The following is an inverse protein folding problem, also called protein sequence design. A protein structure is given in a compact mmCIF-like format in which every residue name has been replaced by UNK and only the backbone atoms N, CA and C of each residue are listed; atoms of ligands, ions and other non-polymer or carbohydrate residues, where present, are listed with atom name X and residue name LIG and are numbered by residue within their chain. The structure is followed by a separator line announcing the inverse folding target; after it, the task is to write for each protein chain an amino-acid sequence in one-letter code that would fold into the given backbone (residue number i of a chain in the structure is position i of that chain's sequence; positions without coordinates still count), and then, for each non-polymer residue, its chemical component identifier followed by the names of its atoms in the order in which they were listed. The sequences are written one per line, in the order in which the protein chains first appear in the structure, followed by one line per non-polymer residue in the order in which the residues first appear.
data_IF_974621488921
#
_entry.id   IF_974621488921
#
_cell.length_a   1.000
_cell.length_b   1.000
_cell.length_c   1.000
_cell.angle_alpha   90.00
_cell.angle_beta   90.00
_cell.angle_gamma   90.00
#
_symmetry.space_group_name_H-M   'P 1'
#
loop_
_entity.id
_entity.type
_entity.pdbx_description
1 polymer ?
#
# COMPACT_ATOMS: atom_id res chain seq x y z
N UNK A 1 -0.97 1.33 -16.10
CA UNK A 1 -0.68 1.07 -15.05
C UNK A 1 -1.26 2.54 -14.13
N UNK A 2 -1.51 2.26 -13.06
CA UNK A 2 -1.87 3.47 -12.64
C UNK A 2 -1.29 3.99 -11.80
N UNK A 3 -1.15 5.52 -11.57
CA UNK A 3 -0.16 6.60 -11.12
C UNK A 3 -0.23 6.43 -9.66
N UNK A 4 0.85 6.09 -8.59
CA UNK A 4 0.40 6.25 -7.26
C UNK A 4 1.17 7.30 -6.68
N UNK A 5 0.76 8.12 -5.77
CA UNK A 5 1.23 8.89 -4.99
C UNK A 5 1.22 8.33 -3.58
N UNK A 6 2.99 8.35 -3.24
CA UNK A 6 3.20 7.85 -1.89
C UNK A 6 3.20 8.85 -0.82
N UNK A 7 2.15 9.02 0.23
CA UNK A 7 1.81 10.65 1.46
C UNK A 7 2.82 10.24 1.94
N UNK A 8 2.85 9.11 3.37
CA UNK A 8 3.35 9.29 4.21
C UNK A 8 3.37 7.38 4.73
N UNK A 9 4.12 7.06 5.69
CA UNK A 9 4.21 5.84 6.19
C UNK A 9 4.13 6.19 7.88
N UNK A 10 3.53 5.41 8.12
CA UNK A 10 3.52 5.64 10.03
C UNK A 10 3.19 4.48 10.65
N UNK A 11 4.22 3.99 11.66
CA UNK A 11 4.51 2.61 12.61
C UNK A 11 3.21 1.97 13.48
N UNK A 12 3.13 1.10 13.32
CA UNK A 12 1.85 0.61 14.48
C UNK A 12 2.28 -0.68 14.83
N UNK A 13 1.66 -1.26 16.53
CA UNK A 13 1.87 -1.91 17.50
C UNK A 13 1.50 -3.32 16.56
N UNK A 14 2.35 -4.01 16.09
CA UNK A 14 2.28 -5.49 15.53
C UNK A 14 1.93 -6.70 16.62
N UNK A 15 2.02 -6.41 17.61
CA UNK A 15 1.33 -7.56 18.81
C UNK A 15 -0.04 -7.45 18.95
N UNK A 16 -0.32 -6.11 19.25
CA UNK A 16 -1.92 -5.79 19.08
C UNK A 16 -2.61 -5.81 18.02
N UNK A 17 -2.51 -5.64 17.09
CA UNK A 17 -2.75 -5.78 15.11
C UNK A 17 -2.62 -7.46 15.24
N UNK A 18 -2.06 -8.56 15.31
CA UNK A 18 -2.27 -10.14 15.25
C UNK A 18 -2.92 -10.53 16.12
N UNK A 19 -2.75 -9.60 17.67
CA UNK A 19 -4.58 -10.62 18.82
C UNK A 19 -5.66 -10.40 18.76
N UNK A 20 -5.71 -8.77 17.85
CA UNK A 20 -6.94 -7.98 18.15
C UNK A 20 -7.40 -7.91 16.49
N UNK A 21 -6.58 -7.56 15.67
CA UNK A 21 -6.69 -6.77 14.70
C UNK A 21 -7.24 -5.43 14.33
N UNK A 22 -6.53 -4.36 15.63
CA UNK A 22 -6.75 -3.20 15.64
C UNK A 22 -5.59 -2.49 15.51
N UNK A 23 -5.11 -1.49 14.27
CA UNK A 23 -3.94 -0.90 14.44
C UNK A 23 -3.70 0.35 15.82
N UNK A 24 -2.95 -0.12 16.65
CA UNK A 24 -2.32 1.34 17.36
C UNK A 24 -0.98 1.52 16.80
N UNK A 25 -0.94 3.01 16.06
CA UNK A 25 0.33 4.02 16.23
C UNK A 25 1.05 4.22 16.97
N UNK A 26 2.43 3.97 17.02
CA UNK A 26 3.53 4.39 17.43
C UNK A 26 3.98 5.10 17.41
N UNK A 27 4.16 5.93 16.21
CA UNK A 27 4.52 6.76 15.61
C UNK A 27 3.95 8.29 15.13
N UNK A 28 4.38 9.57 14.51
CA UNK A 28 4.11 10.27 13.98
C UNK A 28 4.27 9.58 12.37
N UNK A 29 3.16 9.97 11.30
CA UNK A 29 3.41 10.52 10.01
C UNK A 29 4.59 10.69 9.24
N UNK A 30 5.66 9.77 8.73
CA UNK A 30 6.93 9.97 8.21
C UNK A 30 6.53 10.26 6.52
N UNK A 31 7.41 11.52 6.43
CA UNK A 31 7.20 11.71 4.78
C UNK A 31 8.11 10.69 4.09
N UNK A 32 7.83 10.67 2.43
CA UNK A 32 8.39 9.54 1.25
C UNK A 32 9.69 10.33 1.76
N UNK A 33 11.38 9.22 1.83
CA UNK A 33 12.35 9.99 1.38
C UNK A 33 12.59 10.01 -0.10
N UNK A 34 13.55 10.84 -0.60
CA UNK A 34 13.41 11.55 -2.21
C UNK A 34 13.31 10.34 -3.03
N UNK A 35 13.45 9.19 -3.21
CA UNK A 35 13.98 8.55 -3.81
C UNK A 35 12.44 7.39 -4.21
N UNK A 36 11.40 7.89 -3.23
CA UNK A 36 10.28 7.02 -3.52
C UNK A 36 8.86 8.40 -3.39
N UNK A 37 9.40 9.70 -3.95
CA UNK A 37 8.53 10.79 -3.85
C UNK A 37 8.14 10.72 -5.63
N UNK A 38 6.82 11.16 -6.09
CA UNK A 38 6.69 11.22 -6.93
C UNK A 38 5.97 10.12 -7.39
N UNK A 39 5.28 9.76 -8.73
CA UNK A 39 4.19 9.04 -9.31
C UNK A 39 4.51 7.70 -9.11
N UNK A 40 4.35 6.56 -8.79
CA UNK A 40 5.34 5.40 -9.31
C UNK A 40 3.86 4.37 -9.22
N UNK A 41 4.55 3.11 -9.26
CA UNK A 41 3.28 2.10 -9.87
C UNK A 41 3.51 0.86 -8.80
N UNK A 42 4.80 1.15 -8.03
CA UNK A 42 5.06 0.18 -7.02
C UNK A 42 5.62 0.64 -5.66
N UNK A 43 5.33 0.50 -4.81
CA UNK A 43 5.75 1.48 -3.55
C UNK A 43 6.45 -0.11 -2.32
N UNK A 44 7.35 0.49 -1.73
CA UNK A 44 7.56 -0.59 -0.81
C UNK A 44 6.84 -0.43 0.25
N UNK A 45 6.43 -2.08 0.58
CA UNK A 45 5.63 -1.71 1.85
C UNK A 45 6.66 -2.54 3.20
N UNK A 46 6.70 -1.92 3.78
CA UNK A 46 7.66 -1.98 4.97
C UNK A 46 7.10 -2.87 6.21
N UNK A 47 7.43 -3.81 6.53
CA UNK A 47 6.94 -4.73 7.87
C UNK A 47 6.48 -4.07 8.80
N UNK A 48 5.39 -3.70 9.60
CA UNK A 48 4.90 -2.86 10.65
C UNK A 48 4.72 -1.25 10.41
N UNK A 49 4.50 -0.96 8.67
CA UNK A 49 4.24 0.08 9.14
C UNK A 49 2.65 0.18 8.11
N UNK A 50 2.09 0.88 8.70
CA UNK A 50 1.20 1.98 7.41
C UNK A 50 1.03 2.94 7.06
N UNK A 51 0.93 2.32 5.19
CA UNK A 51 1.23 3.01 4.49
C UNK A 51 -0.48 4.05 3.73
N UNK A 52 0.00 5.29 3.02
CA UNK A 52 -1.22 5.97 2.93
C UNK A 52 -0.56 6.26 0.97
N UNK A 53 -1.65 6.09 0.61
CA UNK A 53 -1.34 6.00 -1.27
C UNK A 53 -2.72 6.91 -1.67
N UNK A 54 -2.34 8.08 -2.81
CA UNK A 54 -3.37 8.43 -3.16
C UNK A 54 -3.03 8.40 -4.71
N UNK A 55 -4.10 7.56 -5.88
CA UNK A 55 -4.22 7.44 -7.21
C UNK A 55 -5.41 8.24 -7.67
N UNK A 56 -5.01 7.67 -9.22
CA UNK A 56 -5.66 8.90 -10.24
C UNK A 56 -6.33 7.63 -11.00
N UNK A 57 -7.48 7.39 -11.27
CA UNK A 57 -7.89 6.38 -11.87
C UNK A 57 -8.51 7.00 -13.29
N UNK A 58 -8.81 8.41 -13.33
CA UNK A 58 -9.20 8.52 -14.57
C UNK A 58 -8.24 8.82 -15.78
N UNK A 59 -8.51 8.49 -16.67
CA UNK A 59 -9.63 8.07 -17.45
C UNK A 59 -10.12 6.51 -17.76
N UNK A 60 -9.25 5.56 -16.58
CA UNK A 60 -8.96 4.22 -16.89
C UNK A 60 -10.59 3.46 -16.15
N UNK A 61 -11.21 2.73 -16.32
CA UNK A 61 -12.21 1.76 -15.81
C UNK A 61 -12.18 0.02 -16.32
N UNK A 62 -12.77 -0.57 -15.27
CA UNK A 62 -12.32 -2.08 -15.30
C UNK A 62 -11.48 -2.95 -14.07
N UNK A 63 -11.17 -3.94 -14.64
CA UNK A 63 -11.14 -4.84 -13.52
C UNK A 63 -9.29 -4.97 -13.66
N UNK A 64 -8.90 -4.59 -12.80
CA UNK A 64 -6.94 -4.66 -12.19
C UNK A 64 -6.38 -5.53 -11.05
N UNK A 65 -5.08 -5.78 -10.93
CA UNK A 65 -4.87 -6.61 -10.25
C UNK A 65 -3.94 -5.70 -9.40
N UNK A 66 -3.91 -5.75 -8.04
CA UNK A 66 -3.10 -5.18 -6.79
C UNK A 66 -2.85 -6.46 -5.88
N UNK A 67 -1.09 -6.72 -5.71
CA UNK A 67 -0.61 -7.79 -5.30
C UNK A 67 0.79 -6.82 -4.75
N UNK A 68 1.70 -8.07 -4.19
CA UNK A 68 2.87 -7.99 -3.60
C UNK A 68 3.90 -7.92 -5.17
N UNK A 69 4.80 -7.64 -5.50
CA UNK A 69 5.90 -7.74 -6.91
C UNK A 69 7.00 -9.09 -5.99
N UNK A 70 6.48 -9.74 -5.01
CA UNK A 70 7.56 -10.66 -4.12
C UNK A 70 6.94 -12.13 -5.10
N UNK A 71 7.34 -12.93 -5.86
CA UNK A 71 6.36 -13.45 -6.44
C UNK A 71 5.93 -15.01 -5.79
N UNK A 72 6.76 -14.94 -4.75
CA UNK A 72 6.08 -16.13 -3.47
C UNK A 72 5.03 -15.77 -3.03
N UNK A 73 5.02 -14.20 -2.48
CA UNK A 73 4.10 -14.00 -1.95
C UNK A 73 2.98 -13.41 -2.23
N UNK A 74 3.09 -13.23 -3.31
CA UNK A 74 1.83 -13.26 -4.33
C UNK A 74 0.85 -14.49 -5.01
N UNK A 75 1.97 -15.30 -4.94
CA UNK A 75 1.27 -16.76 -5.36
C UNK A 75 0.50 -17.56 -3.72
N UNK A 76 1.24 -16.73 -2.61
CA UNK A 76 0.72 -17.36 -1.31
C UNK A 76 -0.65 -16.28 -0.86
N UNK A 77 -1.51 -15.70 -1.84
CA UNK A 77 -2.72 -15.44 -1.23
C UNK A 77 -2.72 -13.67 -1.29
N UNK A 78 -1.48 -12.89 -1.58
CA UNK A 78 -0.96 -11.49 -1.72
C UNK A 78 -2.13 -10.64 -2.99
N UNK A 79 -2.50 -11.76 -4.05
CA UNK A 79 -3.01 -11.32 -5.23
C UNK A 79 -4.28 -11.19 -5.24
N UNK A 80 -5.01 -9.84 -5.36
CA UNK A 80 -6.12 -9.43 -5.06
C UNK A 80 -6.82 -8.62 -5.88
N UNK A 81 -8.06 -8.32 -6.63
CA UNK A 81 -8.67 -7.87 -7.84
C UNK A 81 -9.18 -6.26 -7.35
N UNK A 82 -8.93 -5.46 -8.17
CA UNK A 82 -9.45 -3.79 -7.86
C UNK A 82 -9.79 -3.63 -9.18
N UNK A 83 -11.59 -3.64 -8.63
CA UNK A 83 -12.68 -3.11 -9.64
C UNK A 83 -12.73 -1.59 -9.60
N UNK A 84 -11.94 -1.00 -10.82
CA UNK A 84 -12.88 0.64 -11.09
C UNK A 84 -13.59 0.79 -11.76
N UNK A 85 -14.80 1.87 -11.08
CA UNK A 85 -16.22 1.83 -11.41
C UNK A 85 -16.41 3.40 -11.83
N UNK A 86 -16.54 3.67 -13.11
CA UNK A 86 -16.59 5.25 -13.72
C UNK A 86 -17.75 6.08 -12.68
#
# INVERSE_FOLDING_TARGET
MFNLGFLDRRPFDTEVYQSTGEIVYTGPNEAPPLHEQGYKDTIQAHAGEVIRIVARFVPYSGRYVWHCHILEHEDYDMMRPMDIIQ
#
